data_IF_897752632846
#
_entry.id   IF_897752632846
#
_cell.length_a   1.000
_cell.length_b   1.000
_cell.length_c   1.000
_cell.angle_alpha   90.00
_cell.angle_beta   90.00
_cell.angle_gamma   90.00
#
_symmetry.space_group_name_H-M   'P 1'
#
loop_
_entity.id
_entity.type
_entity.pdbx_description
1 polymer ?
#
# COMPACT_ATOMS: atom_id res chain seq x y z
N UNK A 1 5.76 -6.73 -2.33
CA UNK A 1 7.39 -6.15 -2.48
C UNK A 1 8.25 -7.07 -2.95
N UNK A 2 9.15 -6.83 -3.86
CA UNK A 2 10.35 -7.52 -3.71
C UNK A 2 11.52 -7.41 -2.77
N UNK A 3 12.78 -8.18 -3.53
CA UNK A 3 14.32 -7.78 -3.13
C UNK A 3 14.62 -6.29 -3.33
N UNK A 4 14.24 -5.98 -4.20
CA UNK A 4 14.70 -4.71 -4.71
C UNK A 4 14.16 -3.18 -3.84
N UNK A 5 13.00 -4.01 -3.61
CA UNK A 5 11.89 -2.76 -2.51
C UNK A 5 12.71 -2.61 -1.57
N UNK A 6 13.01 -4.08 -0.44
CA UNK A 6 13.61 -3.97 0.33
C UNK A 6 15.28 -3.61 0.55
N UNK A 7 15.95 -3.41 -0.46
CA UNK A 7 17.37 -3.19 -0.52
C UNK A 7 17.38 -1.70 -0.69
N UNK A 8 15.87 -0.81 -1.09
CA UNK A 8 16.05 0.46 -1.33
C UNK A 8 16.25 1.28 0.54
N UNK A 9 16.59 2.04 0.85
CA UNK A 9 16.70 2.89 1.85
C UNK A 9 15.01 3.50 2.28
N UNK A 10 14.44 4.16 1.61
CA UNK A 10 13.21 4.48 1.53
C UNK A 10 12.22 3.47 2.23
N UNK A 11 12.20 1.89 2.13
CA UNK A 11 12.17 1.08 2.91
C UNK A 11 12.15 0.71 4.23
N UNK A 12 13.60 1.26 4.58
CA UNK A 12 13.50 1.61 6.14
C UNK A 12 12.91 2.70 6.86
N UNK A 13 12.74 3.86 5.81
CA UNK A 13 12.30 4.83 6.42
C UNK A 13 10.61 4.78 7.04
N UNK A 14 9.68 3.98 6.15
CA UNK A 14 8.60 4.00 6.02
C UNK A 14 7.91 3.18 6.50
N UNK A 15 8.98 1.86 6.88
CA UNK A 15 8.68 0.33 7.81
C UNK A 15 8.51 0.96 9.51
N UNK A 16 10.22 1.82 9.16
CA UNK A 16 9.99 1.74 10.21
C UNK A 16 9.01 2.80 11.21
N UNK A 17 8.54 4.04 10.33
CA UNK A 17 7.44 4.50 10.70
C UNK A 17 5.95 3.84 10.90
N UNK A 18 5.89 3.09 10.11
CA UNK A 18 4.22 2.63 10.15
C UNK A 18 4.18 1.54 11.34
N UNK A 19 5.74 1.30 11.94
CA UNK A 19 5.57 0.26 13.25
C UNK A 19 5.38 1.29 14.39
N UNK A 20 6.41 1.73 14.18
CA UNK A 20 5.71 3.52 15.14
C UNK A 20 4.65 3.78 15.28
N UNK A 21 3.72 3.70 14.20
CA UNK A 21 2.28 4.35 14.26
C UNK A 21 1.29 3.06 14.34
N UNK A 22 1.80 1.85 14.54
CA UNK A 22 1.33 0.39 15.10
C UNK A 22 0.00 0.42 13.98
N UNK A 23 0.67 0.78 12.71
CA UNK A 23 -0.56 0.34 11.22
C UNK A 23 -1.36 -0.83 11.14
N UNK A 24 -1.94 -1.59 12.04
CA UNK A 24 -2.07 -2.87 11.97
C UNK A 24 -2.91 -3.45 10.99
N UNK A 25 -3.48 -3.09 9.99
CA UNK A 25 -4.15 -2.77 8.65
C UNK A 25 -3.65 -2.83 7.63
N UNK A 26 -2.05 -2.87 7.63
CA UNK A 26 -1.14 -2.52 6.95
C UNK A 26 -0.72 -4.39 6.64
N UNK A 27 -0.29 -4.90 5.29
CA UNK A 27 -0.05 -6.64 5.52
C UNK A 27 0.95 -6.35 4.60
N UNK A 28 1.81 -6.50 4.17
CA UNK A 28 3.14 -6.04 3.15
C UNK A 28 3.34 -7.82 3.11
N UNK A 29 3.16 -8.62 1.39
CA UNK A 29 3.96 -9.41 1.17
C UNK A 29 5.18 -9.23 0.73
N UNK A 30 6.02 -9.90 1.11
CA UNK A 30 7.47 -10.48 0.60
C UNK A 30 7.81 -11.30 -0.46
N UNK A 31 7.80 -11.18 -1.89
CA UNK A 31 8.34 -12.24 -2.37
C UNK A 31 9.44 -12.39 -2.66
N UNK A 32 10.03 -13.57 -2.09
CA UNK A 32 11.52 -14.20 -1.45
C UNK A 32 11.89 -14.77 -2.38
N UNK A 33 11.83 -14.77 -3.66
CA UNK A 33 12.59 -15.40 -4.34
C UNK A 33 13.77 -15.78 -4.71
N UNK A 34 14.83 -14.38 -4.27
CA UNK A 34 16.41 -14.84 -4.05
C UNK A 34 16.92 -14.41 -5.47
N UNK A 35 16.17 -13.66 -6.23
CA UNK A 35 16.77 -13.09 -7.66
C UNK A 35 16.39 -11.67 -7.88
N UNK A 36 17.61 -11.58 -8.53
CA UNK A 36 17.34 -9.47 -8.68
C UNK A 36 17.80 -9.84 -10.17
N UNK A 37 17.74 -8.07 -10.92
CA UNK A 37 18.55 -8.43 -12.26
C UNK A 37 19.59 -8.78 -12.59
N UNK A 38 20.79 -8.87 -11.38
CA UNK A 38 22.20 -9.12 -11.52
C UNK A 38 21.97 -10.66 -11.28
N UNK A 39 21.32 -11.18 -10.87
CA UNK A 39 21.10 -12.99 -10.58
C UNK A 39 20.64 -13.02 -9.17
N UNK A 40 21.30 -14.14 -8.36
CA UNK A 40 21.00 -14.75 -7.03
C UNK A 40 21.74 -13.44 -6.30
N UNK A 41 20.35 -12.81 -5.29
CA UNK A 41 20.73 -11.79 -4.67
C UNK A 41 22.04 -12.01 -3.39
N UNK A 42 22.62 -13.21 -2.63
CA UNK A 42 23.26 -13.53 -2.07
C UNK A 42 24.64 -12.56 -1.73
N UNK A 43 24.95 -12.18 -3.29
CA UNK A 43 26.14 -11.39 -3.45
C UNK A 43 26.14 -9.76 -2.97
N UNK A 44 24.81 -9.21 -3.13
CA UNK A 44 24.91 -7.74 -2.30
C UNK A 44 23.52 -8.23 -1.28
N UNK A 45 22.53 -8.92 -1.23
CA UNK A 45 21.63 -8.87 -0.10
C UNK A 45 21.51 -10.00 0.83
N UNK A 46 21.72 -9.57 1.89
CA UNK A 46 21.83 -10.81 3.10
C UNK A 46 21.34 -10.37 4.36
N UNK A 47 20.54 -9.52 4.02
CA UNK A 47 20.09 -8.78 5.73
C UNK A 47 18.94 -10.17 6.10
N UNK A 48 19.31 -10.10 7.36
CA UNK A 48 17.90 -11.26 8.13
C UNK A 48 16.70 -9.88 7.82
N UNK A 49 16.07 -10.10 6.50
CA UNK A 49 15.18 -9.63 6.47
C UNK A 49 13.49 -9.41 7.55
N UNK A 50 13.57 -11.02 8.33
CA UNK A 50 12.97 -11.10 9.31
C UNK A 50 13.31 -10.51 10.66
N UNK A 51 14.20 -10.16 11.30
CA UNK A 51 14.68 -9.84 12.32
C UNK A 51 14.86 -8.26 11.66
N UNK A 52 14.97 -7.61 10.71
CA UNK A 52 14.98 -6.12 9.96
C UNK A 52 13.49 -5.74 10.70
N UNK A 53 12.48 -6.31 10.26
CA UNK A 53 10.95 -5.62 10.14
C UNK A 53 10.40 -5.70 11.91
N UNK A 54 11.37 -7.09 12.65
CA UNK A 54 10.94 -7.36 14.19
C UNK A 54 11.75 -6.12 14.75
N UNK A 55 12.90 -5.94 14.33
CA UNK A 55 13.22 -4.46 14.94
C UNK A 55 12.62 -3.25 14.71
N UNK A 56 11.66 -3.31 13.40
CA UNK A 56 10.86 -2.30 12.96
C UNK A 56 9.52 -2.18 14.25
N UNK A 57 9.19 -3.47 15.05
CA UNK A 57 8.18 -3.74 15.73
C UNK A 57 6.75 -4.07 14.91
N UNK A 58 7.34 -4.75 13.71
CA UNK A 58 6.14 -5.35 12.59
C UNK A 58 5.82 -7.10 13.16
N UNK A 59 4.68 -7.27 13.24
CA UNK A 59 4.67 -8.74 13.43
C UNK A 59 5.40 -9.40 11.67
N UNK A 60 5.45 -10.74 12.01
CA UNK A 60 6.59 -11.29 10.59
C UNK A 60 6.09 -12.43 11.20
N UNK A 61 5.23 -12.76 9.90
CA UNK A 61 4.88 -14.30 9.61
C UNK A 61 6.00 -15.00 8.70
N UNK A 62 6.86 -15.68 9.40
CA UNK A 62 8.17 -16.40 8.82
C UNK A 62 7.90 -16.95 7.55
N UNK A 63 8.88 -17.58 6.95
CA UNK A 63 9.17 -18.04 5.50
C UNK A 63 7.66 -19.37 5.35
N UNK A 64 6.71 -18.78 4.64
CA UNK A 64 5.95 -19.96 3.80
C UNK A 64 5.77 -20.08 2.51
N UNK A 65 5.52 -21.29 1.83
CA UNK A 65 5.25 -21.16 0.52
C UNK A 65 4.72 -20.27 0.13
N UNK A 66 4.70 -19.89 -0.91
CA UNK A 66 4.41 -19.06 -1.46
C UNK A 66 3.33 -19.60 -2.71
N UNK A 67 3.51 -20.73 -2.60
CA UNK A 67 3.01 -21.64 -4.04
C UNK A 67 2.10 -22.65 -3.10
N UNK A 68 1.82 -22.27 -2.26
CA UNK A 68 1.10 -22.89 -1.29
C UNK A 68 -0.66 -22.44 -0.75
N UNK A 69 -2.02 -22.48 -1.37
CA UNK A 69 -2.88 -21.23 -1.22
C UNK A 69 -3.55 -21.81 0.33
N UNK A 70 -2.97 -22.86 0.62
CA UNK A 70 -3.74 -22.84 2.30
C UNK A 70 -2.72 -22.34 3.28
N UNK A 71 -1.45 -22.34 2.97
CA UNK A 71 -0.15 -21.81 3.35
C UNK A 71 -0.33 -20.16 3.67
N UNK A 72 -0.52 -19.49 2.57
CA UNK A 72 -0.88 -18.05 2.59
C UNK A 72 -2.31 -17.43 2.47
N UNK A 73 -3.16 -18.53 2.57
CA UNK A 73 -4.34 -18.17 3.81
C UNK A 73 -4.36 -17.91 5.03
N UNK A 74 -3.38 -19.21 5.70
CA UNK A 74 -3.29 -19.18 7.07
C UNK A 74 -2.48 -17.93 7.64
N UNK A 75 -1.34 -17.87 7.13
CA UNK A 75 -0.63 -15.93 7.12
C UNK A 75 -1.41 -14.99 7.15
N UNK A 76 -2.19 -14.98 5.76
CA UNK A 76 -3.29 -14.20 5.91
C UNK A 76 -4.14 -13.59 6.98
N UNK A 77 -4.91 -14.70 7.83
CA UNK A 77 -5.56 -14.52 8.77
C UNK A 77 -4.87 -14.36 10.37
N UNK A 78 -3.62 -14.93 9.93
CA UNK A 78 -2.63 -15.00 11.42
C UNK A 78 -2.39 -13.23 11.07
N UNK A 79 -1.82 -12.68 10.10
CA UNK A 79 -1.78 -11.23 9.98
C UNK A 79 -3.17 -10.18 10.15
N UNK A 80 -3.90 -10.66 9.91
CA UNK A 80 -5.38 -10.25 10.60
C UNK A 80 -5.67 -10.27 11.65
N UNK A 81 -5.36 -11.47 12.31
CA UNK A 81 -5.78 -10.76 13.71
C UNK A 81 -4.75 -9.97 15.00
N UNK A 82 -3.45 -9.77 14.04
CA UNK A 82 -2.73 -8.58 14.60
C UNK A 82 -3.31 -7.34 14.60
N UNK A 83 -3.36 -6.68 15.35
CA UNK A 83 -4.18 -4.93 15.38
C UNK A 83 -3.30 -4.03 15.45
N UNK A 84 -2.40 -4.22 16.68
CA UNK A 84 -1.35 -3.17 16.97
C UNK A 84 -0.43 -3.25 16.13
N UNK A 85 0.17 -4.13 15.17
CA UNK A 85 1.35 -4.14 14.56
C UNK A 85 1.51 -3.78 13.11
N UNK A 86 1.67 -3.24 12.15
CA UNK A 86 2.11 -4.04 10.82
C UNK A 86 2.09 -4.92 10.24
N UNK A 87 2.03 -5.98 9.53
CA UNK A 87 2.95 -7.11 9.26
C UNK A 87 2.92 -7.12 8.07
N UNK A 88 4.23 -8.06 8.20
CA UNK A 88 4.82 -8.76 6.99
C UNK A 88 4.92 -10.34 6.45
N UNK A 89 4.04 -10.84 5.77
CA UNK A 89 4.16 -12.51 5.45
C UNK A 89 5.90 -12.44 4.45
N UNK A 90 6.46 -13.05 4.59
CA UNK A 90 7.63 -13.79 3.79
C UNK A 90 6.96 -14.68 3.24
N UNK A 91 6.93 -14.81 1.87
CA UNK A 91 6.58 -15.59 1.06
C UNK A 91 7.66 -16.27 0.10
N UNK A 92 7.99 -17.54 0.43
CA UNK A 92 9.17 -18.17 -0.74
C UNK A 92 8.29 -18.72 -1.76
N UNK A 93 9.11 -18.06 -2.96
CA UNK A 93 8.55 -18.17 -4.25
C UNK A 93 9.99 -18.69 -5.31
N UNK A 94 9.37 -19.05 -6.58
CA UNK A 94 9.88 -19.42 -7.45
C UNK A 94 9.91 -18.29 -8.95
N UNK A 95 11.29 -17.19 -8.74
CA UNK A 95 10.84 -16.61 -9.98
C UNK A 95 10.66 -17.31 -11.49
N UNK A 96 9.64 -16.95 -12.07
CA UNK A 96 9.22 -17.71 -13.54
C UNK A 96 8.24 -19.17 -12.81
N UNK A 97 7.99 -19.72 -11.96
CA UNK A 97 7.16 -20.47 -11.60
C UNK A 97 6.67 -21.27 -12.89
N UNK A 98 6.65 -22.44 -13.17
CA UNK A 98 6.43 -23.26 -14.60
C UNK A 98 6.90 -23.20 -15.34
N UNK A 99 8.15 -22.42 -15.92
CA UNK A 99 8.94 -22.22 -16.67
C UNK A 99 9.94 -23.62 -16.16
N UNK A 100 10.37 -24.16 -17.60
CA UNK A 100 11.27 -25.76 -16.99
C UNK A 100 12.71 -25.38 -17.27
N UNK A 101 12.82 -24.00 -17.78
CA UNK A 101 14.42 -23.62 -18.48
C UNK A 101 14.72 -22.26 -17.50
N UNK A 102 13.84 -21.25 -17.60
CA UNK A 102 14.20 -20.06 -16.69
C UNK A 102 13.52 -19.78 -15.45
N UNK A 103 12.76 -21.01 -14.41
CA UNK A 103 12.47 -20.59 -13.63
C UNK A 103 13.59 -20.92 -12.18
N UNK A 104 13.54 -19.72 -11.39
CA UNK A 104 14.32 -19.67 -10.39
C UNK A 104 15.97 -18.88 -11.00
N UNK A 105 15.64 -18.00 -12.32
CA UNK A 105 16.60 -17.20 -12.58
C UNK A 105 16.36 -15.87 -13.27
N UNK A 106 17.31 -15.65 -13.40
CA UNK A 106 17.68 -13.88 -13.39
C UNK A 106 16.93 -13.92 -14.94
N UNK A 107 16.75 -14.48 -15.88
CA UNK A 107 16.23 -14.23 -17.17
C UNK A 107 14.89 -14.42 -17.52
N UNK A 108 14.42 -15.03 -16.28
CA UNK A 108 12.84 -14.52 -15.81
C UNK A 108 12.03 -13.44 -15.46
N UNK A 109 13.11 -12.46 -15.45
CA UNK A 109 12.59 -11.38 -14.67
C UNK A 109 12.26 -10.44 -15.76
N UNK A 110 12.83 -9.75 -16.65
CA UNK A 110 12.74 -8.78 -17.25
C UNK A 110 12.65 -8.95 -18.15
N UNK A 111 12.71 -10.32 -18.97
CA UNK A 111 12.68 -10.16 -20.84
C UNK A 111 11.46 -11.34 -21.06
N UNK A 112 10.82 -11.19 -22.36
CA UNK A 112 9.80 -12.53 -22.66
C UNK A 112 10.25 -13.91 -22.48
N UNK A 113 9.81 -14.77 -22.33
CA UNK A 113 10.24 -16.13 -22.19
C UNK A 113 10.66 -16.58 -23.58
N UNK A 114 9.58 -15.72 -24.60
CA UNK A 114 10.09 -17.16 -26.30
C UNK A 114 9.16 -17.69 -25.99
N UNK A 115 8.36 -18.05 -27.40
CA UNK A 115 7.31 -18.86 -28.03
C UNK A 115 7.39 -20.25 -27.59
N UNK A 116 9.05 -20.98 -27.60
CA UNK A 116 9.32 -22.07 -27.26
C UNK A 116 8.87 -22.47 -25.64
N UNK A 117 9.79 -21.34 -24.94
CA UNK A 117 9.58 -21.49 -23.25
C UNK A 117 8.10 -21.53 -23.22
N UNK A 118 7.00 -20.74 -23.32
CA UNK A 118 6.01 -20.49 -23.25
C UNK A 118 5.33 -21.49 -23.60
N UNK A 119 5.26 -22.51 -24.65
CA UNK A 119 4.86 -23.82 -24.93
C UNK A 119 5.03 -24.75 -23.94
N UNK A 120 6.16 -24.88 -23.64
CA UNK A 120 6.56 -25.88 -22.20
C UNK A 120 6.38 -25.12 -21.17
N UNK A 121 6.13 -24.32 -20.56
CA UNK A 121 5.61 -23.77 -19.68
C UNK A 121 4.25 -23.72 -19.24
N UNK A 122 3.22 -24.07 -20.38
CA UNK A 122 2.22 -24.51 -20.89
C UNK A 122 1.75 -25.76 -20.61
N UNK A 123 2.75 -26.47 -21.28
CA UNK A 123 3.11 -28.16 -20.62
C UNK A 123 2.92 -28.47 -18.71
N UNK A 124 3.88 -27.84 -18.69
CA UNK A 124 4.56 -27.92 -17.05
C UNK A 124 3.42 -27.61 -16.17
N UNK A 125 2.35 -26.74 -16.15
CA UNK A 125 1.58 -26.20 -15.52
C UNK A 125 -0.05 -26.56 -15.95
N UNK A 126 -0.29 -27.41 -17.04
CA UNK A 126 -1.52 -28.26 -17.46
C UNK A 126 -1.92 -27.33 -18.09
N UNK A 127 -1.44 -26.17 -18.73
CA UNK A 127 -2.56 -24.93 -19.36
C UNK A 127 -2.63 -24.90 -20.80
N UNK A 128 -3.67 -25.65 -21.30
CA UNK A 128 -4.34 -25.95 -22.32
C UNK A 128 -5.13 -24.88 -23.07
N UNK A 129 -4.98 -23.85 -23.02
CA UNK A 129 -5.52 -22.74 -23.70
C UNK A 129 -4.84 -22.00 -24.35
N UNK A 130 -5.41 -21.59 -25.38
CA UNK A 130 -4.27 -20.19 -26.36
C UNK A 130 -4.31 -19.14 -25.76
N UNK A 131 -2.92 -18.49 -26.25
CA UNK A 131 -3.16 -16.59 -25.85
C UNK A 131 -4.14 -16.07 -25.38
N UNK A 132 -4.56 -15.81 -24.17
CA UNK A 132 -5.94 -14.72 -23.97
C UNK A 132 -6.82 -15.19 -24.23
N UNK A 133 -7.07 -16.59 -23.97
CA UNK A 133 -8.08 -17.39 -24.08
C UNK A 133 -8.58 -17.92 -22.67
N UNK A 134 -9.61 -17.24 -21.84
CA UNK A 134 -9.79 -18.29 -20.11
C UNK A 134 -11.37 -18.81 -20.38
N UNK A 135 -11.10 -19.68 -19.69
CA UNK A 135 -11.98 -21.01 -19.83
C UNK A 135 -13.24 -19.99 -19.20
N UNK A 136 -14.69 -19.97 -19.22
CA UNK A 136 -15.76 -19.31 -18.58
C UNK A 136 -15.75 -19.94 -17.23
N UNK A 137 -15.34 -21.02 -16.61
CA UNK A 137 -15.33 -21.96 -15.27
C UNK A 137 -14.31 -20.78 -14.64
N UNK A 138 -13.36 -20.78 -15.11
CA UNK A 138 -12.35 -19.70 -14.36
C UNK A 138 -12.87 -18.02 -14.53
N UNK A 139 -13.51 -17.41 -15.48
CA UNK A 139 -14.25 -16.44 -15.16
C UNK A 139 -15.26 -16.66 -14.05
N UNK A 140 -16.04 -17.45 -13.89
CA UNK A 140 -17.08 -17.56 -13.04
C UNK A 140 -16.26 -17.86 -11.56
N UNK A 141 -15.22 -18.18 -11.61
CA UNK A 141 -14.56 -18.54 -9.88
C UNK A 141 -13.70 -17.12 -9.64
N UNK A 142 -13.83 -16.38 -10.33
CA UNK A 142 -12.75 -15.16 -10.76
C UNK A 142 -13.85 -13.60 -10.61
N UNK A 143 -15.23 -13.94 -10.76
CA UNK A 143 -15.62 -12.70 -10.90
C UNK A 143 -16.06 -12.57 -9.47
N UNK A 144 -15.77 -11.34 -9.38
CA UNK A 144 -16.40 -10.54 -7.87
C UNK A 144 -17.56 -9.36 -7.70
N UNK A 145 -18.02 -9.49 -9.00
CA UNK A 145 -18.75 -8.38 -9.26
C UNK A 145 -20.24 -7.70 -8.33
N UNK A 146 -20.76 -9.48 -8.32
CA UNK A 146 -22.34 -9.72 -7.51
C UNK A 146 -21.66 -9.56 -5.86
N UNK A 147 -20.15 -9.84 -5.32
CA UNK A 147 -19.65 -9.56 -3.81
C UNK A 147 -19.40 -8.55 -3.70
N UNK A 148 -18.73 -7.91 -4.60
CA UNK A 148 -18.39 -6.07 -4.31
C UNK A 148 -19.58 -5.39 -4.41
N UNK A 149 -20.93 -5.37 -5.28
CA UNK A 149 -21.76 -5.22 -5.01
C UNK A 149 -22.75 -5.02 -3.88
N UNK A 150 -22.37 -6.39 -3.39
CA UNK A 150 -23.37 -6.56 -1.93
C UNK A 150 -22.16 -6.08 -0.54
N UNK A 151 -20.99 -5.83 -0.84
CA UNK A 151 -20.20 -5.05 -0.28
C UNK A 151 -20.63 -3.57 0.13
N UNK A 152 -20.53 -3.47 -1.46
CA UNK A 152 -20.62 -1.91 -1.37
C UNK A 152 -21.80 -1.02 -1.11
N UNK A 153 -23.05 -1.96 -1.48
CA UNK A 153 -24.11 -1.51 -0.85
C UNK A 153 -24.75 -1.58 0.52
N UNK A 154 -24.10 -2.58 1.33
CA UNK A 154 -23.79 -2.75 2.61
C UNK A 154 -23.34 -1.40 3.37
N UNK A 155 -21.95 -1.14 2.37
CA UNK A 155 -21.55 0.10 2.98
C UNK A 155 -22.18 1.83 2.85
N UNK A 156 -22.77 1.89 1.92
CA UNK A 156 -24.05 2.68 1.21
C UNK A 156 -24.61 2.71 2.84
N UNK A 157 -25.65 1.34 3.10
CA UNK A 157 -26.55 1.79 3.93
C UNK A 157 -26.31 2.23 5.13
N UNK A 158 -25.06 1.55 5.68
CA UNK A 158 -23.60 2.18 6.97
C UNK A 158 -23.76 3.53 6.80
N UNK A 159 -23.23 4.32 5.75
CA UNK A 159 -22.52 5.60 5.45
C UNK A 159 -24.33 6.23 5.58
N UNK A 160 -25.71 6.12 4.75
CA UNK A 160 -26.32 6.59 5.04
C UNK A 160 -27.22 6.80 6.34
N UNK A 161 -27.01 6.20 7.31
CA UNK A 161 -27.18 5.77 8.89
C UNK A 161 -26.20 6.86 9.03
N UNK A 162 -25.32 6.68 9.28
CA UNK A 162 -24.26 7.56 9.84
C UNK A 162 -24.14 9.17 9.17
N UNK A 163 -24.74 9.13 7.90
CA UNK A 163 -25.46 10.51 7.34
C UNK A 163 -26.49 11.48 8.40
N UNK A 164 -27.43 10.45 8.89
CA UNK A 164 -28.51 10.78 9.33
C UNK A 164 -28.17 10.78 10.90
N UNK A 165 -27.22 10.14 11.50
CA UNK A 165 -26.40 10.26 12.93
C UNK A 165 -25.76 11.20 12.70
N UNK A 166 -24.83 11.88 12.48
CA UNK A 166 -24.10 12.69 12.59
C UNK A 166 -23.92 13.53 10.92
N UNK A 167 -24.63 14.99 10.55
CA UNK A 167 -24.98 15.06 9.33
C UNK A 167 -23.78 16.09 9.05
N UNK A 168 -23.54 16.65 10.50
CA UNK A 168 -22.05 17.68 9.62
C UNK A 168 -20.78 16.94 9.65
N UNK A 169 -20.38 15.85 10.23
CA UNK A 169 -19.56 14.78 9.69
C UNK A 169 -19.22 13.92 8.67
N UNK A 170 -20.34 13.71 8.32
CA UNK A 170 -20.72 13.46 6.57
C UNK A 170 -20.44 14.30 5.78
N UNK A 171 -21.27 15.46 5.60
CA UNK A 171 -20.67 16.60 5.43
C UNK A 171 -19.28 16.40 4.84
N UNK A 172 -19.08 16.65 5.99
CA UNK A 172 -16.83 17.05 6.21
C UNK A 172 -16.53 15.80 5.47
N UNK A 173 -16.62 14.26 5.99
CA UNK A 173 -16.08 13.49 5.00
C UNK A 173 -16.36 13.08 3.46
N UNK A 174 -17.80 14.16 2.89
CA UNK A 174 -18.24 13.68 1.92
C UNK A 174 -16.96 14.82 0.85
N UNK A 175 -17.44 16.01 1.38
CA UNK A 175 -16.25 17.34 1.02
C UNK A 175 -14.71 16.59 0.83
N UNK A 176 -14.52 16.14 1.86
CA UNK A 176 -13.44 16.10 1.61
C UNK A 176 -12.78 14.81 0.52
N UNK A 177 -13.75 13.89 0.65
CA UNK A 177 -13.56 12.67 -0.27
C UNK A 177 -13.56 12.89 -1.40
N UNK A 178 -14.11 14.41 -1.91
CA UNK A 178 -14.42 14.67 -3.26
C UNK A 178 -13.19 15.71 -3.53
N UNK A 179 -12.44 15.84 -2.32
CA UNK A 179 -11.12 16.93 -2.72
C UNK A 179 -11.82 18.25 -2.71
N UNK A 180 -13.05 18.56 -2.33
CA UNK A 180 -13.53 20.10 -1.84
C UNK A 180 -12.99 20.98 -1.54
N UNK A 181 -12.52 22.19 -1.65
CA UNK A 181 -12.52 23.26 0.00
C UNK A 181 -13.69 23.55 0.70
N UNK A 182 -13.74 23.91 1.68
CA UNK A 182 -14.54 24.89 2.34
C UNK A 182 -15.11 25.80 1.07
N UNK A 183 -16.74 25.92 1.32
CA UNK A 183 -17.11 27.23 0.63
C UNK A 183 -16.27 28.69 1.47
N UNK A 184 -16.09 28.61 2.39
CA UNK A 184 -15.62 29.92 2.89
C UNK A 184 -14.11 30.16 2.79
N UNK A 185 -13.81 29.39 1.93
CA UNK A 185 -11.90 29.44 1.65
C UNK A 185 -11.50 30.59 0.79
N UNK A 186 -12.15 30.71 0.12
CA UNK A 186 -12.05 32.00 -1.10
C UNK A 186 -12.09 33.32 -0.40
N UNK A 187 -13.14 33.14 0.37
CA UNK A 187 -13.47 34.48 1.67
C UNK A 187 -12.30 34.57 2.73
N UNK A 188 -12.31 33.84 3.03
CA UNK A 188 -10.89 33.89 4.49
C UNK A 188 -10.12 34.12 3.88
N UNK A 189 -9.55 33.65 2.78
CA UNK A 189 -7.91 33.51 2.45
C UNK A 189 -7.97 35.05 1.59
N UNK A 190 -8.51 35.34 1.14
CA UNK A 190 -8.56 36.76 0.46
C UNK A 190 -8.79 37.74 1.89
N UNK A 191 -9.14 37.60 2.68
CA UNK A 191 -9.49 38.22 4.03
C UNK A 191 -7.98 38.30 4.21
N UNK A 192 -7.43 37.26 4.94
CA UNK A 192 -6.34 37.31 5.69
C UNK A 192 -5.12 37.73 4.89
N UNK A 193 -5.28 37.83 3.41
CA UNK A 193 -4.34 38.16 2.42
C UNK A 193 -4.07 40.00 2.70
N UNK A 194 -5.34 40.25 2.53
CA UNK A 194 -5.06 41.96 3.50
C UNK A 194 -5.12 42.27 4.25
N UNK A 195 -5.43 41.43 5.42
CA UNK A 195 -4.91 41.96 6.29
C UNK A 195 -3.54 41.88 6.49
N UNK A 196 -2.72 40.57 6.32
CA UNK A 196 -0.98 40.85 6.02
C UNK A 196 -0.64 41.92 5.28
N UNK A 197 -1.16 42.58 4.21
CA UNK A 197 -0.76 43.61 3.43
C UNK A 197 -1.30 45.03 4.18
N UNK A 198 -2.40 45.38 4.72
CA UNK A 198 -2.66 46.68 5.42
C UNK A 198 -1.56 46.17 6.64
N UNK A 199 -0.87 45.38 7.41
CA UNK A 199 -0.36 45.01 8.56
C UNK A 199 1.25 44.82 8.34
N UNK A 200 1.83 45.80 7.65
CA UNK A 200 3.07 44.95 7.06
C UNK A 200 3.66 44.86 8.26
N UNK A 201 4.83 43.21 8.51
CA UNK A 201 5.62 42.68 9.44
C UNK A 201 6.45 42.31 8.84
N UNK A 202 8.37 42.68 9.39
CA UNK A 202 9.24 42.39 9.18
C UNK A 202 9.01 40.97 9.83
N UNK A 203 9.17 39.74 9.19
CA UNK A 203 9.24 38.75 9.36
C UNK A 203 9.84 37.72 8.52
N UNK A 204 10.48 36.48 8.65
CA UNK A 204 10.72 35.78 7.85
C UNK A 204 9.81 34.95 7.02
N UNK A 205 10.38 34.15 5.82
CA UNK A 205 8.87 33.72 5.63
C UNK A 205 8.47 32.41 5.74
N UNK A 206 9.88 31.80 6.43
CA UNK A 206 8.84 30.47 7.34
C UNK A 206 8.22 30.92 8.54
N UNK A 207 8.17 31.70 8.88
CA UNK A 207 7.51 32.46 10.10
C UNK A 207 6.01 33.09 9.53
N UNK A 208 6.13 33.67 8.37
CA UNK A 208 4.96 33.68 8.05
C UNK A 208 4.28 32.54 7.16
N UNK A 209 4.91 31.57 6.48
CA UNK A 209 4.36 29.82 6.26
C UNK A 209 3.32 29.39 7.66
N UNK A 210 4.56 29.61 8.77
CA UNK A 210 3.68 29.06 10.29
C UNK A 210 2.62 29.90 10.31
N UNK A 211 2.36 31.38 10.35
CA UNK A 211 1.03 32.15 10.49
C UNK A 211 0.00 31.64 9.67
N UNK A 212 0.38 31.26 8.60
CA UNK A 212 -0.14 31.07 7.11
C UNK A 212 -1.12 29.73 7.93
N UNK A 213 -0.05 28.86 8.04
CA UNK A 213 -0.97 27.16 8.82
C UNK A 213 -1.80 27.49 9.96
N UNK A 214 -1.46 28.40 10.46
CA UNK A 214 -2.25 28.90 11.95
C UNK A 214 -3.40 29.33 11.64
N UNK A 215 -3.72 29.75 10.39
CA UNK A 215 -4.62 30.62 9.68
C UNK A 215 -5.61 29.78 9.10
N UNK A 216 -5.20 28.66 8.79
CA UNK A 216 -6.22 27.97 7.93
C UNK A 216 -5.90 26.85 8.43
N UNK A 217 -6.00 26.42 9.25
CA UNK A 217 -5.68 25.28 9.87
C UNK A 217 -7.34 24.84 10.57
N UNK A 218 -7.80 26.09 11.90
CA UNK A 218 -9.10 26.05 11.78
C UNK A 218 -10.27 25.59 10.81
N UNK A 219 -10.05 25.91 9.69
CA UNK A 219 -11.15 25.85 8.49
C UNK A 219 -10.89 24.77 7.44
N UNK A 220 -9.16 23.87 7.79
CA UNK A 220 -9.28 23.13 6.60
C UNK A 220 -9.02 21.43 8.25
N UNK A 221 -9.48 20.73 8.43
CA UNK A 221 -10.12 20.13 8.99
C UNK A 221 -9.25 18.15 8.31
N UNK A 222 -9.13 18.57 6.83
CA UNK A 222 -8.07 17.56 6.02
C UNK A 222 -6.90 17.72 5.66
N UNK A 223 -6.26 18.79 6.81
CA UNK A 223 -4.70 19.19 6.74
C UNK A 223 -4.34 18.18 7.39
N UNK A 224 -3.24 17.00 7.22
CA UNK A 224 -2.49 16.37 8.01
C UNK A 224 -0.88 16.56 7.35
N UNK A 225 -0.65 17.17 8.45
CA UNK A 225 1.04 18.27 8.19
C UNK A 225 2.00 17.41 9.31
N UNK A 226 3.38 17.33 8.29
CA UNK A 226 4.55 16.97 8.91
C UNK A 226 5.79 17.45 8.65
N UNK A 227 6.86 17.80 9.60
CA UNK A 227 8.25 17.70 9.22
C UNK A 227 8.83 16.56 9.62
N UNK A 228 9.94 15.90 9.43
CA UNK A 228 11.07 15.14 9.48
C UNK A 228 12.05 15.75 10.78
N UNK A 229 11.49 14.61 11.23
CA UNK A 229 12.03 14.65 12.57
C UNK A 229 11.51 15.92 14.08
N UNK A 230 9.81 15.97 13.52
CA UNK A 230 9.19 16.19 14.73
C UNK A 230 7.76 15.19 13.87
N UNK A 231 6.88 14.94 15.54
CA UNK A 231 6.03 14.27 15.44
C UNK A 231 4.57 15.35 14.51
N UNK A 232 3.83 14.54 13.58
CA UNK A 232 2.58 15.18 12.95
C UNK A 232 1.85 15.97 14.06
N UNK A 233 1.46 17.59 13.54
CA UNK A 233 0.16 17.88 14.20
C UNK A 233 -0.74 18.22 13.63
#
# INVERSE_FOLDING_TARGET
MGDGCLMEGISHEVCSLAGTLGLGKLIGFYDHNGISIDGETEGWFTDDTAKRFEAYHWHVVHEIDGHDPESVKKAILEAQSVKDKPSLIICRTVIGFGSPNKAGKEESHGAALGEEEVALTRQKLGWHHPAFEIPKEIYRAWDAREKGEKAQQAWQEKFAAYQKAYPDLARTFTRRMRGELPESWETTTRKYIAELQANPAKIATRKASQNTLNAYGPILPELLGGLGGSRAQ
#
